data_IF_643788625825
#
_entry.id   IF_643788625825
#
_cell.length_a   1.000
_cell.length_b   1.000
_cell.length_c   1.000
_cell.angle_alpha   90.00
_cell.angle_beta   90.00
_cell.angle_gamma   90.00
#
_symmetry.space_group_name_H-M   'P 1'
#
loop_
_entity.id
_entity.type
_entity.pdbx_description
1 polymer ?
#
# COMPACT_ATOMS: atom_id res chain seq x y z
N UNK A 1 -63.24 15.83 28.97
CA UNK A 1 -62.87 16.37 30.90
C UNK A 1 -61.28 15.34 31.03
N UNK A 2 -60.19 15.82 31.27
CA UNK A 2 -60.12 17.72 31.45
C UNK A 2 -58.33 18.02 31.41
N UNK A 3 -58.00 19.27 30.57
CA UNK A 3 -56.82 19.40 30.23
C UNK A 3 -56.22 19.78 31.61
N UNK A 4 -54.90 19.34 31.27
CA UNK A 4 -54.04 20.45 32.06
C UNK A 4 -52.18 20.22 31.54
N UNK A 5 -51.84 21.90 31.17
CA UNK A 5 -50.66 22.33 30.68
C UNK A 5 -49.76 22.74 31.90
N UNK A 6 -48.90 22.15 31.73
CA UNK A 6 -47.61 23.18 32.03
C UNK A 6 -45.93 22.87 31.69
N UNK A 7 -45.55 24.07 30.93
CA UNK A 7 -43.97 24.37 30.00
C UNK A 7 -43.02 24.70 31.39
N UNK A 8 -41.74 23.89 31.56
CA UNK A 8 -40.69 24.33 32.49
C UNK A 8 -39.61 23.62 31.28
N UNK A 9 -38.80 23.86 30.44
CA UNK A 9 -37.16 24.78 30.20
C UNK A 9 -36.44 24.46 31.30
N UNK A 10 -35.29 23.99 30.92
CA UNK A 10 -34.04 24.07 31.21
C UNK A 10 -33.00 23.42 30.56
N UNK A 11 -32.55 24.44 29.79
CA UNK A 11 -31.43 24.11 29.10
C UNK A 11 -30.26 24.63 29.76
N UNK A 12 -29.27 23.63 30.59
CA UNK A 12 -27.92 23.72 31.27
C UNK A 12 -26.93 24.24 29.85
N UNK A 13 -26.27 25.41 29.57
CA UNK A 13 -25.42 26.07 29.28
C UNK A 13 -24.18 25.75 29.71
N UNK A 14 -23.57 24.95 28.66
CA UNK A 14 -21.95 24.51 29.50
C UNK A 14 -21.10 25.55 28.93
N UNK A 15 -20.62 26.43 29.35
CA UNK A 15 -19.49 27.91 29.33
C UNK A 15 -18.67 27.20 29.22
N UNK A 16 -18.37 26.92 28.07
CA UNK A 16 -16.49 26.74 27.80
C UNK A 16 -15.77 27.85 27.62
N UNK A 17 -15.20 28.59 27.98
CA UNK A 17 -14.53 29.77 27.78
C UNK A 17 -13.30 29.35 26.33
N UNK A 18 -13.11 30.02 25.57
CA UNK A 18 -11.75 29.59 24.59
C UNK A 18 -10.71 30.22 24.77
N UNK A 19 -9.71 29.28 24.94
CA UNK A 19 -8.10 30.03 25.45
C UNK A 19 -7.87 30.32 24.04
N UNK A 20 -7.32 31.85 24.37
CA UNK A 20 -6.97 32.39 22.71
C UNK A 20 -5.11 31.91 23.03
N UNK A 21 -4.86 31.58 22.12
CA UNK A 21 -3.57 31.20 21.22
C UNK A 21 -3.11 32.18 21.14
N UNK A 22 -2.03 32.60 21.08
CA UNK A 22 -1.36 34.04 20.15
C UNK A 22 -0.76 33.31 19.46
N UNK A 23 -0.79 34.08 18.26
CA UNK A 23 0.33 33.00 16.94
C UNK A 23 2.08 34.03 17.12
N UNK A 24 2.68 32.79 16.98
CA UNK A 24 4.30 32.48 17.08
C UNK A 24 4.34 33.44 15.67
N UNK A 25 4.94 34.44 15.07
CA UNK A 25 6.19 34.57 14.13
C UNK A 25 7.43 34.03 13.87
N UNK A 26 6.86 33.07 13.07
CA UNK A 26 8.26 32.52 12.51
C UNK A 26 8.56 32.47 11.38
N UNK A 27 8.75 33.65 10.89
CA UNK A 27 9.37 33.83 9.45
C UNK A 27 10.51 33.35 9.22
N UNK A 28 11.09 31.88 8.69
CA UNK A 28 11.69 31.39 8.12
C UNK A 28 11.74 30.78 6.67
N UNK A 29 12.33 31.82 5.55
CA UNK A 29 12.51 31.19 4.03
C UNK A 29 12.97 29.61 4.55
N UNK A 30 11.65 28.96 3.87
CA UNK A 30 12.71 27.46 3.68
C UNK A 30 12.22 27.24 2.42
N UNK A 31 13.72 26.62 1.49
CA UNK A 31 13.74 26.18 -0.29
C UNK A 31 14.43 27.50 -0.33
N UNK A 32 15.69 27.25 0.24
CA UNK A 32 17.22 27.20 -0.74
C UNK A 32 17.97 26.40 0.05
N UNK A 33 18.76 25.57 -0.68
CA UNK A 33 20.26 24.84 -0.52
C UNK A 33 19.17 23.43 0.50
N UNK A 34 19.69 21.86 -0.40
CA UNK A 34 19.98 20.86 -0.05
C UNK A 34 20.84 20.24 1.13
N UNK A 35 20.45 19.54 1.96
CA UNK A 35 21.35 18.22 2.43
C UNK A 35 20.62 17.27 3.49
N UNK A 36 20.30 15.90 3.41
CA UNK A 36 19.71 15.08 3.77
C UNK A 36 20.80 15.01 5.44
N UNK A 37 20.29 14.95 6.48
CA UNK A 37 20.73 14.88 8.03
C UNK A 37 21.29 13.34 8.01
N UNK A 38 22.47 12.94 8.16
CA UNK A 38 23.02 11.69 8.34
C UNK A 38 23.38 11.51 9.64
N UNK A 39 22.79 10.91 10.81
CA UNK A 39 23.26 10.26 11.87
C UNK A 39 22.22 8.73 12.03
N UNK A 40 22.72 7.81 12.00
CA UNK A 40 22.93 7.25 12.50
C UNK A 40 24.51 5.92 12.50
N UNK A 41 25.34 6.16 13.38
CA UNK A 41 26.75 5.63 13.04
C UNK A 41 26.22 4.25 14.15
N UNK A 42 26.86 3.09 14.21
CA UNK A 42 27.12 2.43 15.29
C UNK A 42 26.17 0.44 15.14
N UNK A 43 26.19 0.14 14.39
CA UNK A 43 26.45 -1.23 14.32
C UNK A 43 27.53 -2.03 13.19
N UNK A 44 28.56 -2.64 13.83
CA UNK A 44 29.86 -3.07 13.42
C UNK A 44 29.36 -4.49 12.29
N UNK A 45 29.40 -3.96 11.10
CA UNK A 45 29.51 -5.58 9.98
C UNK A 45 30.71 -5.83 9.17
N UNK A 46 31.71 -6.69 9.46
CA UNK A 46 32.91 -6.57 8.32
C UNK A 46 32.63 -7.29 7.14
N UNK A 47 32.75 -6.61 5.96
CA UNK A 47 32.95 -7.58 4.76
C UNK A 47 33.79 -6.89 3.91
N UNK A 48 35.25 -7.74 3.96
CA UNK A 48 36.02 -7.08 3.22
C UNK A 48 36.07 -7.12 1.34
N UNK A 49 36.09 -6.60 1.06
CA UNK A 49 36.15 -5.99 -0.56
C UNK A 49 37.11 -5.16 -1.07
N UNK A 50 38.22 -5.49 -2.22
CA UNK A 50 39.60 -4.45 -1.98
C UNK A 50 39.23 -4.10 -3.15
N UNK A 51 38.93 -2.79 -3.54
CA UNK A 51 39.17 -2.10 -4.66
C UNK A 51 40.36 -2.02 -5.56
N UNK A 52 40.71 -2.39 -6.88
CA UNK A 52 42.13 -2.22 -7.71
C UNK A 52 41.90 -0.37 -8.17
N UNK A 53 43.25 0.07 -7.82
CA UNK A 53 43.11 1.46 -8.35
C UNK A 53 43.55 1.58 -9.81
N UNK A 54 42.78 2.58 -10.21
CA UNK A 54 43.56 3.05 -11.86
C UNK A 54 44.15 4.51 -11.76
N UNK A 55 44.78 4.69 -12.62
CA UNK A 55 45.47 6.32 -11.89
C UNK A 55 45.36 6.90 -13.93
N UNK A 56 44.37 7.79 -13.78
CA UNK A 56 43.79 8.67 -14.70
C UNK A 56 45.16 10.01 -14.61
N UNK A 57 45.65 10.12 -15.61
CA UNK A 57 46.65 11.26 -15.77
C UNK A 57 46.31 12.34 -17.12
N UNK A 58 45.89 13.13 -16.56
CA UNK A 58 45.76 14.71 -17.95
C UNK A 58 47.20 15.43 -18.01
N UNK A 59 47.42 15.80 -19.34
CA UNK A 59 48.43 17.07 -19.59
C UNK A 59 48.10 17.82 -20.83
N UNK A 60 47.70 18.83 -21.09
CA UNK A 60 47.27 20.00 -21.76
C UNK A 60 49.08 20.68 -22.64
N UNK A 61 48.71 21.56 -22.85
CA UNK A 61 48.32 22.37 -24.48
C UNK A 61 49.62 22.51 -25.62
N UNK A 62 49.20 23.07 -26.70
CA UNK A 62 50.17 23.86 -27.32
C UNK A 62 49.80 24.63 -28.54
N UNK A 63 49.66 26.16 -28.56
CA UNK A 63 49.24 26.46 -29.72
C UNK A 63 50.51 26.93 -30.89
N UNK A 64 49.70 27.57 -31.80
CA UNK A 64 50.68 28.28 -32.89
C UNK A 64 51.97 28.83 -32.91
N UNK A 65 52.47 29.34 -34.01
CA UNK A 65 52.86 30.61 -34.41
C UNK A 65 52.45 30.35 -35.98
N UNK A 66 52.03 32.06 -36.63
CA UNK A 66 51.87 31.95 -38.35
C UNK A 66 52.88 32.55 -39.18
N UNK A 67 52.58 32.15 -39.89
CA UNK A 67 52.95 33.81 -41.73
C UNK A 67 52.60 32.88 -43.07
N UNK A 68 51.92 33.92 -43.65
CA UNK A 68 52.27 34.14 -44.86
C UNK A 68 52.36 33.88 -46.10
N UNK A 69 51.21 33.74 -47.37
CA UNK A 69 50.95 33.88 -48.19
C UNK A 69 52.38 33.13 -49.56
N UNK A 70 51.56 32.49 -50.64
CA UNK A 70 51.54 32.26 -51.74
C UNK A 70 50.82 31.49 -52.53
N UNK A 71 50.39 32.03 -53.88
CA UNK A 71 49.29 31.99 -54.63
C UNK A 71 49.97 30.50 -55.72
N UNK A 72 50.00 29.43 -56.19
CA UNK A 72 49.48 29.23 -57.25
C UNK A 72 49.03 27.32 -57.66
N UNK A 73 48.19 27.42 -58.96
CA UNK A 73 47.38 25.99 -59.24
C UNK A 73 48.34 24.85 -60.36
N UNK A 74 47.79 23.96 -60.26
CA UNK A 74 47.24 22.82 -60.12
C UNK A 74 47.65 21.23 -60.32
N UNK A 75 47.43 19.99 -60.05
CA UNK A 75 47.40 18.79 -60.90
C UNK A 75 47.15 17.55 -59.72
N UNK A 76 46.34 16.73 -60.27
CA UNK A 76 46.27 14.94 -59.47
C UNK A 76 45.86 14.31 -58.41
N UNK A 77 44.72 13.92 -58.14
CA UNK A 77 43.73 13.52 -57.45
C UNK A 77 44.19 12.07 -57.52
N UNK A 78 45.14 11.38 -56.96
CA UNK A 78 45.01 9.91 -56.77
C UNK A 78 44.35 9.53 -55.61
N UNK A 79 43.53 8.72 -56.17
CA UNK A 79 42.48 7.85 -54.74
C UNK A 79 43.12 6.82 -54.52
N UNK A 80 43.28 6.24 -52.96
CA UNK A 80 43.89 5.43 -51.95
C UNK A 80 42.95 4.36 -52.14
N UNK A 81 43.36 3.12 -52.11
CA UNK A 81 42.24 1.81 -52.38
C UNK A 81 41.54 1.84 -50.86
N UNK A 82 40.47 0.62 -51.32
CA UNK A 82 39.79 1.08 -49.89
C UNK A 82 40.05 -0.80 -49.38
N UNK A 83 41.12 -0.45 -48.13
CA UNK A 83 41.52 -1.56 -47.31
C UNK A 83 40.28 -2.07 -46.72
N UNK A 84 40.40 -3.94 -46.84
CA UNK A 84 39.78 -4.57 -46.36
C UNK A 84 39.17 -4.88 -45.13
N UNK A 85 38.56 -4.13 -44.60
CA UNK A 85 38.41 -4.31 -42.76
C UNK A 85 37.31 -5.20 -42.19
N UNK A 86 36.27 -5.40 -43.15
CA UNK A 86 34.63 -6.23 -42.97
C UNK A 86 35.17 -7.63 -42.75
N UNK A 87 36.31 -8.64 -42.83
CA UNK A 87 36.33 -9.45 -41.96
C UNK A 87 36.61 -9.76 -40.58
N UNK A 88 37.32 -8.28 -39.83
CA UNK A 88 37.81 -8.30 -38.69
C UNK A 88 36.53 -7.73 -37.82
N UNK A 89 35.26 -6.51 -38.85
CA UNK A 89 34.35 -6.85 -38.54
C UNK A 89 32.98 -8.00 -38.11
N UNK A 90 32.91 -8.77 -38.95
CA UNK A 90 32.27 -10.03 -38.84
C UNK A 90 32.63 -10.88 -37.64
N UNK A 91 33.94 -10.80 -36.85
CA UNK A 91 34.97 -11.80 -35.97
C UNK A 91 34.12 -10.67 -35.03
N UNK A 92 34.32 -9.91 -34.87
CA UNK A 92 33.70 -9.00 -33.40
C UNK A 92 32.45 -9.37 -33.17
N UNK A 93 31.25 -9.39 -34.52
CA UNK A 93 30.27 -9.60 -33.76
C UNK A 93 29.99 -11.13 -33.48
N UNK A 94 30.63 -12.21 -34.31
CA UNK A 94 30.94 -13.65 -34.12
C UNK A 94 30.96 -13.91 -32.09
N UNK A 95 31.72 -12.99 -31.90
CA UNK A 95 32.50 -13.07 -30.71
C UNK A 95 31.62 -12.49 -29.88
N UNK A 96 30.78 -11.13 -30.22
CA UNK A 96 29.90 -10.73 -29.14
C UNK A 96 28.60 -11.90 -29.20
N UNK A 97 28.15 -12.58 -30.37
CA UNK A 97 27.31 -13.58 -29.99
C UNK A 97 27.27 -15.01 -29.85
N UNK A 98 28.41 -15.59 -29.29
CA UNK A 98 29.06 -16.82 -28.17
C UNK A 98 29.32 -16.10 -26.67
N UNK A 99 29.26 -14.89 -27.00
CA UNK A 99 29.53 -14.48 -25.74
C UNK A 99 27.96 -14.16 -25.20
N UNK A 100 27.22 -13.92 -26.00
CA UNK A 100 25.86 -13.53 -25.48
C UNK A 100 24.76 -15.25 -25.04
N UNK A 101 25.35 -16.01 -25.97
CA UNK A 101 24.47 -17.49 -25.84
C UNK A 101 25.47 -18.04 -24.71
N UNK A 102 26.74 -18.07 -23.92
CA UNK A 102 26.99 -18.33 -22.85
C UNK A 102 26.18 -17.64 -22.15
N UNK A 103 26.25 -16.40 -21.72
CA UNK A 103 25.67 -16.10 -20.66
C UNK A 103 23.91 -16.34 -20.58
N UNK A 104 23.39 -16.41 -21.55
CA UNK A 104 21.80 -16.75 -21.15
C UNK A 104 21.96 -18.46 -21.17
N UNK A 105 22.99 -19.38 -21.07
CA UNK A 105 22.89 -20.35 -20.40
C UNK A 105 22.91 -20.52 -19.15
N UNK A 106 23.96 -19.72 -18.49
CA UNK A 106 24.36 -19.58 -17.04
C UNK A 106 23.49 -19.30 -16.32
N UNK A 107 22.64 -17.90 -16.76
CA UNK A 107 21.64 -16.86 -15.88
C UNK A 107 20.36 -18.52 -16.29
N UNK A 108 20.12 -19.31 -17.01
CA UNK A 108 18.82 -20.08 -16.61
C UNK A 108 19.09 -21.16 -15.58
N UNK A 109 19.83 -21.45 -15.26
CA UNK A 109 20.63 -22.36 -13.97
C UNK A 109 20.46 -22.00 -12.90
N UNK A 110 20.80 -20.72 -13.05
CA UNK A 110 20.83 -19.62 -11.72
C UNK A 110 19.59 -19.52 -11.25
N UNK A 111 18.36 -19.28 -12.27
CA UNK A 111 17.17 -18.62 -12.18
C UNK A 111 16.67 -19.95 -11.46
N UNK A 112 17.01 -21.18 -12.43
CA UNK A 112 15.87 -22.44 -11.63
C UNK A 112 16.08 -22.86 -10.14
N UNK A 113 17.28 -22.94 -9.72
CA UNK A 113 18.05 -22.93 -8.21
C UNK A 113 17.23 -21.89 -7.85
N UNK A 114 17.52 -20.46 -7.87
CA UNK A 114 16.39 -19.31 -6.96
C UNK A 114 15.16 -19.90 -7.18
N UNK A 115 14.41 -20.46 -7.99
CA UNK A 115 12.76 -20.75 -8.32
C UNK A 115 12.81 -21.70 -6.86
N UNK A 116 13.65 -23.25 -7.30
CA UNK A 116 13.80 -23.59 -5.88
C UNK A 116 13.92 -23.42 -4.41
N UNK A 117 14.69 -22.53 -4.27
CA UNK A 117 15.12 -22.28 -2.79
C UNK A 117 14.22 -21.38 -2.58
N UNK A 118 13.38 -20.64 -3.47
CA UNK A 118 12.14 -19.88 -3.19
C UNK A 118 10.86 -20.42 -2.35
N UNK A 119 10.69 -21.66 -3.65
CA UNK A 119 9.98 -22.31 -3.16
C UNK A 119 10.44 -22.96 -1.85
N UNK A 120 11.28 -23.16 -1.00
CA UNK A 120 11.43 -24.37 0.19
C UNK A 120 11.66 -22.97 1.16
N UNK A 121 11.47 -21.64 0.84
CA UNK A 121 11.69 -20.63 1.99
C UNK A 121 10.02 -20.67 2.65
N UNK A 122 9.88 -20.60 1.24
CA UNK A 122 8.15 -20.34 1.21
C UNK A 122 7.50 -21.60 1.91
N UNK A 123 7.60 -22.52 1.84
CA UNK A 123 6.88 -23.60 2.42
C UNK A 123 7.53 -23.69 3.65
N UNK A 124 8.91 -23.32 3.72
CA UNK A 124 9.41 -23.11 5.32
C UNK A 124 8.64 -22.11 6.37
N UNK A 125 8.43 -21.13 5.78
CA UNK A 125 7.81 -19.88 5.95
C UNK A 125 6.32 -19.38 6.60
N UNK A 126 5.53 -20.69 5.54
CA UNK A 126 3.89 -21.25 6.17
C UNK A 126 4.46 -22.05 7.19
N UNK A 127 5.10 -22.79 7.24
CA UNK A 127 5.41 -24.01 8.24
C UNK A 127 5.35 -23.52 9.64
N UNK A 128 6.42 -22.52 9.49
CA UNK A 128 6.87 -22.08 10.86
C UNK A 128 5.89 -20.92 11.31
N UNK A 129 5.11 -20.18 10.58
CA UNK A 129 3.81 -19.42 10.44
C UNK A 129 2.54 -20.19 11.14
N UNK A 130 2.88 -21.26 10.68
CA UNK A 130 1.40 -22.53 11.07
C UNK A 130 1.77 -22.71 12.35
N UNK A 131 2.96 -23.21 12.58
CA UNK A 131 3.56 -23.67 13.93
C UNK A 131 3.76 -23.04 15.07
N UNK A 132 3.78 -21.12 14.73
CA UNK A 132 3.61 -20.31 15.99
C UNK A 132 2.30 -20.18 16.08
N UNK A 133 1.32 -20.30 15.25
CA UNK A 133 -0.05 -20.31 15.41
C UNK A 133 -0.58 -21.64 16.37
N UNK A 134 0.04 -22.57 16.42
CA UNK A 134 -0.39 -23.91 16.91
C UNK A 134 -0.06 -23.58 18.55
N UNK A 135 1.36 -22.95 18.57
CA UNK A 135 1.60 -23.02 19.85
C UNK A 135 1.15 -21.83 20.35
N UNK A 136 0.40 -20.51 20.20
CA UNK A 136 -0.58 -19.64 20.46
C UNK A 136 -2.17 -21.01 20.78
N UNK A 137 -2.52 -21.84 19.88
CA UNK A 137 -3.73 -22.52 20.05
C UNK A 137 -3.58 -23.29 20.94
N UNK A 138 -2.50 -23.91 21.57
CA UNK A 138 -1.85 -24.83 23.01
C UNK A 138 -2.00 -23.44 24.12
N UNK A 139 -1.61 -22.72 23.80
CA UNK A 139 -1.49 -21.78 25.15
C UNK A 139 -3.10 -21.34 25.51
N UNK A 140 -3.69 -21.29 24.35
CA UNK A 140 -5.68 -20.81 24.38
C UNK A 140 -5.84 -21.98 24.75
N UNK A 141 -5.89 -23.18 25.13
CA UNK A 141 -6.36 -24.53 25.05
C UNK A 141 -7.27 -24.77 24.04
N UNK A 142 -7.07 -24.66 23.01
CA UNK A 142 -7.71 -24.90 21.51
C UNK A 142 -6.62 -26.12 21.13
N UNK A 143 -6.90 -27.17 21.76
CA UNK A 143 -6.07 -28.20 21.25
C UNK A 143 -6.42 -28.66 20.38
N UNK A 144 -7.47 -29.03 19.86
CA UNK A 144 -8.26 -29.57 18.56
C UNK A 144 -7.61 -28.69 17.19
N UNK A 145 -7.50 -27.47 17.14
CA UNK A 145 -7.45 -26.08 16.33
C UNK A 145 -5.84 -26.59 16.04
N UNK A 146 -4.74 -26.49 17.15
CA UNK A 146 -3.38 -27.38 16.92
C UNK A 146 -3.00 -28.28 16.40
N UNK A 147 -3.79 -29.54 16.73
CA UNK A 147 -3.69 -30.67 15.74
C UNK A 147 -3.54 -30.27 14.61
N UNK A 148 -4.51 -29.68 14.28
CA UNK A 148 -5.21 -29.41 13.03
C UNK A 148 -3.87 -29.02 11.58
N UNK A 149 -3.50 -27.55 12.69
CA UNK A 149 -2.39 -26.92 11.84
C UNK A 149 -1.23 -27.38 12.13
N UNK A 150 -0.97 -28.56 13.27
CA UNK A 150 0.14 -29.37 13.20
C UNK A 150 0.44 -30.67 12.06
N UNK A 151 -0.84 -31.17 12.27
CA UNK A 151 -0.92 -31.82 10.82
C UNK A 151 -0.94 -31.10 9.52
N UNK A 152 -1.26 -30.02 9.28
CA UNK A 152 -1.03 -29.33 8.28
C UNK A 152 0.15 -29.37 7.58
N UNK A 153 0.90 -28.70 8.88
CA UNK A 153 2.44 -28.60 8.49
C UNK A 153 3.29 -29.98 8.40
N UNK A 154 2.64 -31.15 8.22
CA UNK A 154 2.89 -32.43 8.13
C UNK A 154 2.60 -32.34 6.67
N UNK A 155 1.68 -31.90 6.00
CA UNK A 155 1.43 -32.00 4.48
C UNK A 155 2.64 -31.51 3.81
N UNK A 156 2.67 -30.42 4.42
CA UNK A 156 3.33 -29.30 3.29
C UNK A 156 4.87 -29.11 3.71
N UNK A 157 5.38 -29.08 4.69
CA UNK A 157 7.01 -29.82 5.09
C UNK A 157 7.17 -30.59 6.35
N UNK A 158 7.04 -31.93 5.90
CA UNK A 158 7.59 -33.23 7.15
C UNK A 158 8.63 -32.90 7.36
N UNK A 159 9.57 -32.83 7.02
CA UNK A 159 10.62 -32.50 8.04
C UNK A 159 10.75 -31.23 8.96
N UNK A 160 9.90 -30.25 9.64
CA UNK A 160 9.60 -29.45 9.99
C UNK A 160 10.42 -29.72 11.80
N UNK A 161 11.58 -28.92 12.24
CA UNK A 161 11.96 -28.83 13.26
C UNK A 161 10.48 -29.41 14.59
N UNK A 162 10.75 -30.56 15.79
CA UNK A 162 9.71 -30.32 16.83
C UNK A 162 8.45 -30.97 16.34
N UNK A 163 8.24 -31.13 15.00
CA UNK A 163 6.65 -31.12 14.58
C UNK A 163 6.24 -32.59 15.25
N UNK A 164 6.88 -33.64 15.05
CA UNK A 164 6.43 -34.68 15.28
C UNK A 164 6.33 -34.90 16.81
N UNK A 165 6.90 -34.37 17.93
CA UNK A 165 7.13 -34.68 19.18
C UNK A 165 6.00 -33.32 19.28
N UNK A 166 5.39 -32.41 19.21
CA UNK A 166 4.63 -31.26 19.43
C UNK A 166 3.60 -31.47 19.10
N UNK A 167 2.97 -32.45 17.83
CA UNK A 167 2.09 -33.33 17.47
C UNK A 167 2.05 -34.54 18.29
N UNK A 168 2.31 -34.83 18.74
CA UNK A 168 2.56 -35.84 19.94
C UNK A 168 1.66 -35.47 21.05
N UNK A 169 2.59 -34.46 21.90
CA UNK A 169 2.15 -33.58 22.46
C UNK A 169 0.66 -33.47 22.96
N UNK A 170 0.55 -32.72 21.63
CA UNK A 170 -1.12 -32.31 21.77
C UNK A 170 -2.20 -33.66 21.66
N UNK A 171 -1.68 -34.35 20.63
CA UNK A 171 -2.61 -35.50 21.12
C UNK A 171 -2.89 -35.96 22.00
N UNK A 172 -1.84 -36.63 22.97
CA UNK A 172 -2.27 -37.48 24.33
C UNK A 172 -2.53 -35.87 25.17
N UNK A 173 -2.53 -34.98 24.96
CA UNK A 173 -3.39 -33.69 25.81
C UNK A 173 -4.74 -33.83 25.60
N UNK A 174 -4.98 -34.18 23.95
CA UNK A 174 -6.73 -34.29 24.07
C UNK A 174 -6.95 -35.49 24.25
N UNK A 175 -6.38 -36.88 24.22
CA UNK A 175 -6.41 -38.05 24.89
C UNK A 175 -6.63 -38.07 26.63
N UNK A 176 -5.86 -37.04 27.16
CA UNK A 176 -5.95 -37.29 28.36
C UNK A 176 -7.36 -36.02 29.32
N UNK A 177 -7.72 -34.99 28.27
CA UNK A 177 -8.67 -34.15 27.82
C UNK A 177 -9.94 -34.69 27.82
N UNK A 178 -10.47 -35.77 27.04
CA UNK A 178 -11.27 -36.62 26.12
C UNK A 178 -11.25 -38.29 26.90
N UNK A 179 -10.92 -38.10 28.22
CA UNK A 179 -10.88 -39.72 28.79
C UNK A 179 -12.16 -40.76 27.95
N UNK A 180 -13.05 -40.44 27.50
CA UNK A 180 -13.76 -40.79 26.53
C UNK A 180 -13.54 -41.48 25.15
N UNK A 181 -12.27 -40.80 24.80
CA UNK A 181 -11.86 -41.15 23.55
C UNK A 181 -10.47 -42.17 23.18
N UNK A 182 -10.64 -43.00 24.11
CA UNK A 182 -9.32 -43.56 24.23
C UNK A 182 -9.74 -45.19 24.05
N UNK A 183 -10.06 -45.61 22.68
CA UNK A 183 -10.46 -47.09 22.27
C UNK A 183 -9.31 -46.92 21.23
N UNK A 184 -7.89 -47.52 21.55
CA UNK A 184 -7.39 -48.77 20.38
C UNK A 184 -7.80 -49.70 19.61
N UNK A 185 -8.23 -50.25 18.61
CA UNK A 185 -8.71 -51.03 17.55
C UNK A 185 -8.01 -52.10 18.15
N UNK A 186 -9.64 -52.77 19.19
CA UNK A 186 -9.51 -54.65 19.36
C UNK A 186 -10.77 -54.75 19.08
N UNK A 187 -10.18 -55.99 18.30
CA UNK A 187 -11.25 -57.00 17.53
C UNK A 187 -12.41 -57.51 18.84
N UNK A 188 -13.81 -56.68 18.32
CA UNK A 188 -14.70 -57.14 19.42
C UNK A 188 -16.17 -57.50 18.70
N UNK A 189 -17.28 -58.53 18.67
CA UNK A 189 -18.06 -58.39 18.07
C UNK A 189 -19.07 -57.75 18.39
N UNK A 190 -20.15 -57.74 17.35
CA UNK A 190 -21.32 -56.73 17.51
C UNK A 190 -21.74 -55.86 18.80
N UNK A 191 -21.28 -55.01 18.86
CA UNK A 191 -22.04 -53.86 19.68
C UNK A 191 -23.22 -52.96 19.17
N UNK A 192 -24.72 -53.27 19.53
CA UNK A 192 -25.49 -52.67 18.97
C UNK A 192 -25.16 -51.26 18.88
N UNK A 193 -25.51 -50.74 17.68
CA UNK A 193 -25.24 -48.99 17.03
C UNK A 193 -26.12 -48.48 18.18
N UNK A 194 -26.32 -47.71 19.26
CA UNK A 194 -26.63 -46.59 19.45
C UNK A 194 -26.89 -45.75 18.51
N UNK A 195 -28.23 -45.19 18.16
CA UNK A 195 -27.37 -43.89 17.10
C UNK A 195 -27.01 -42.59 17.81
N UNK A 196 -26.23 -42.43 17.68
CA UNK A 196 -25.53 -41.06 17.64
C UNK A 196 -26.66 -40.04 16.84
N UNK A 197 -27.25 -39.02 17.14
CA UNK A 197 -28.15 -38.26 16.75
C UNK A 197 -27.48 -37.85 15.33
N UNK A 198 -28.18 -38.73 14.18
CA UNK A 198 -27.98 -37.79 13.34
C UNK A 198 -28.01 -37.04 12.96
N UNK A 199 -26.96 -35.25 12.82
CA UNK A 199 -27.12 -34.33 12.85
C UNK A 199 -28.16 -33.99 11.19
N UNK A 200 -29.08 -33.81 11.12
CA UNK A 200 -29.90 -33.62 10.07
C UNK A 200 -29.21 -32.62 9.40
N UNK A 201 -28.14 -33.47 7.81
CA UNK A 201 -27.46 -32.95 6.97
C UNK A 201 -28.14 -32.39 5.90
N UNK A 202 -29.64 -33.08 6.11
CA UNK A 202 -30.44 -33.13 4.69
C UNK A 202 -30.28 -31.95 3.92
N UNK A 203 -30.63 -30.61 4.33
CA UNK A 203 -30.29 -29.18 3.80
C UNK A 203 -28.45 -28.81 3.35
N UNK A 204 -27.35 -28.87 4.16
CA UNK A 204 -26.44 -29.29 3.46
C UNK A 204 -25.79 -29.66 2.50
N UNK A 205 -26.82 -30.97 2.19
CA UNK A 205 -26.74 -31.82 0.74
C UNK A 205 -27.19 -31.38 -0.08
N UNK A 206 -28.14 -30.46 -0.33
CA UNK A 206 -28.28 -29.58 -0.85
C UNK A 206 -28.23 -28.41 -1.30
N UNK A 207 -26.91 -28.01 -0.27
CA UNK A 207 -26.30 -26.19 -0.29
C UNK A 207 -25.21 -26.18 -1.39
N UNK A 208 -24.27 -27.65 -0.54
CA UNK A 208 -23.03 -28.03 -1.44
C UNK A 208 -22.91 -27.98 -3.19
N UNK A 209 -23.69 -28.66 -3.72
CA UNK A 209 -24.10 -28.77 -5.28
C UNK A 209 -24.25 -27.38 -5.99
N UNK A 210 -25.31 -26.85 -5.06
CA UNK A 210 -25.99 -25.46 -5.31
C UNK A 210 -24.17 -24.11 -5.39
N UNK A 211 -23.77 -24.43 -4.43
CA UNK A 211 -22.65 -23.47 -4.18
C UNK A 211 -21.59 -23.60 -5.43
N UNK A 212 -21.12 -24.79 -5.62
CA UNK A 212 -20.44 -25.44 -6.98
C UNK A 212 -21.15 -25.08 -8.32
N UNK A 213 -22.49 -24.88 -8.82
CA UNK A 213 -23.00 -24.41 -9.82
C UNK A 213 -22.70 -23.18 -9.61
N UNK A 214 -23.00 -22.38 -8.49
CA UNK A 214 -23.04 -21.13 -8.33
C UNK A 214 -21.36 -20.38 -8.77
N UNK A 215 -20.49 -21.08 -8.01
CA UNK A 215 -19.03 -21.05 -8.30
C UNK A 215 -18.76 -21.56 -9.98
N UNK A 216 -19.28 -22.50 -10.51
CA UNK A 216 -18.95 -22.46 -12.14
C UNK A 216 -19.50 -21.45 -12.74
N UNK A 217 -20.87 -20.79 -12.21
CA UNK A 217 -21.55 -19.70 -13.23
C UNK A 217 -20.58 -18.24 -12.58
N UNK A 218 -19.76 -17.80 -11.92
CA UNK A 218 -19.52 -16.82 -11.24
C UNK A 218 -20.30 -16.02 -10.68
N UNK A 219 -21.34 -16.71 -9.86
CA UNK A 219 -22.46 -15.61 -8.91
C UNK A 219 -21.47 -15.63 -7.52
N UNK A 220 -20.13 -14.97 -7.41
CA UNK A 220 -20.00 -14.78 -6.54
C UNK A 220 -20.33 -14.35 -4.83
N UNK A 221 -21.66 -13.52 -5.34
CA UNK A 221 -22.55 -13.16 -4.32
C UNK A 221 -23.44 -14.29 -3.50
N UNK A 222 -23.86 -15.30 -4.83
CA UNK A 222 -24.87 -16.01 -4.40
C UNK A 222 -24.55 -17.00 -4.18
N UNK A 223 -22.86 -17.20 -4.23
CA UNK A 223 -22.02 -18.52 -3.56
C UNK A 223 -21.93 -18.08 -2.16
N UNK A 224 -21.48 -16.79 -1.91
CA UNK A 224 -21.40 -16.23 -0.35
C UNK A 224 -22.10 -16.54 0.49
N UNK A 225 -23.47 -16.25 -0.38
CA UNK A 225 -25.08 -15.96 0.98
C UNK A 225 -25.37 -17.73 0.90
N UNK A 226 -24.59 -18.64 0.21
CA UNK A 226 -25.11 -19.98 0.24
C UNK A 226 -23.94 -20.51 1.18
N UNK A 227 -22.98 -19.80 0.98
CA UNK A 227 -21.51 -20.40 1.72
C UNK A 227 -21.76 -20.41 3.05
N UNK A 228 -22.46 -18.95 3.42
CA UNK A 228 -22.60 -18.93 4.90
C UNK A 228 -23.46 -19.72 5.17
N UNK A 229 -24.70 -19.95 4.56
CA UNK A 229 -25.91 -20.62 4.84
C UNK A 229 -25.74 -22.14 5.94
N UNK A 230 -24.89 -22.73 4.41
CA UNK A 230 -24.17 -24.16 5.25
C UNK A 230 -23.12 -24.23 6.10
N UNK A 231 -22.04 -22.96 6.53
CA UNK A 231 -21.72 -22.83 7.52
C UNK A 231 -21.77 -22.60 9.13
N UNK A 232 -23.20 -22.07 8.88
CA UNK A 232 -23.96 -21.67 9.93
C UNK A 232 -24.64 -22.93 9.96
N UNK A 233 -25.32 -23.78 9.21
CA UNK A 233 -25.89 -25.28 9.74
C UNK A 233 -24.94 -26.47 10.04
N UNK A 234 -23.59 -26.09 9.21
CA UNK A 234 -22.63 -27.35 10.06
C UNK A 234 -21.40 -26.70 9.15
N UNK A 235 -20.94 -26.04 10.52
CA UNK A 235 -19.14 -25.66 9.92
C UNK A 235 -18.56 -27.15 9.62
N UNK A 236 -18.79 -28.00 10.11
CA UNK A 236 -17.73 -29.28 9.94
C UNK A 236 -17.92 -30.08 8.67
N UNK A 237 -19.12 -29.50 8.05
CA UNK A 237 -19.84 -30.47 6.76
C UNK A 237 -18.73 -29.56 5.08
N UNK A 238 -17.76 -31.10 4.88
CA UNK A 238 -17.16 -30.60 3.56
C UNK A 238 -15.78 -29.77 3.83
N UNK A 239 -15.58 -29.56 5.49
CA UNK A 239 -14.89 -28.03 5.57
C UNK A 239 -13.88 -27.79 4.87
N UNK A 240 -12.84 -28.41 4.26
CA UNK A 240 -11.93 -27.88 3.41
C UNK A 240 -12.59 -27.75 1.96
N UNK A 241 -13.23 -28.09 1.54
CA UNK A 241 -13.80 -28.22 0.15
C UNK A 241 -14.83 -26.55 0.26
N UNK A 242 -15.45 -26.76 1.45
CA UNK A 242 -16.23 -25.27 1.45
C UNK A 242 -15.35 -24.16 1.94
N UNK A 243 -14.06 -24.31 2.43
CA UNK A 243 -13.47 -22.97 2.86
C UNK A 243 -12.86 -23.06 1.40
N UNK A 244 -12.80 -23.61 0.47
CA UNK A 244 -11.82 -23.44 -0.58
C UNK A 244 -13.32 -22.33 -1.42
N UNK A 245 -14.43 -22.76 -1.10
CA UNK A 245 -15.60 -22.18 -2.13
C UNK A 245 -15.57 -20.89 -1.29
N UNK A 246 -15.63 -20.34 -0.21
CA UNK A 246 -15.27 -19.61 0.62
C UNK A 246 -14.62 -18.21 0.47
N UNK A 247 -13.34 -18.43 -0.07
CA UNK A 247 -12.17 -18.13 0.03
C UNK A 247 -12.39 -17.36 -1.65
N UNK A 248 -12.31 -18.09 -2.74
CA UNK A 248 -13.55 -17.61 -3.89
C UNK A 248 -14.45 -16.51 -3.85
N UNK A 249 -15.64 -16.90 -3.52
CA UNK A 249 -16.57 -16.11 -2.42
C UNK A 249 -16.22 -14.74 -2.26
N UNK A 250 -15.35 -15.06 -1.38
CA UNK A 250 -14.67 -13.56 -0.56
C UNK A 250 -14.06 -12.54 -1.25
N UNK A 251 -12.91 -13.55 -1.96
CA UNK A 251 -11.67 -12.53 -3.00
C UNK A 251 -12.61 -12.16 -3.85
N UNK A 252 -13.33 -12.57 -4.67
CA UNK A 252 -14.19 -11.83 -5.91
C UNK A 252 -15.09 -10.90 -5.45
N UNK A 253 -15.98 -11.32 -4.56
CA UNK A 253 -16.61 -9.95 -3.99
C UNK A 253 -16.11 -8.60 -3.54
N UNK A 254 -14.90 -9.19 -2.62
CA UNK A 254 -14.05 -8.23 -1.94
C UNK A 254 -13.42 -7.21 -3.62
N UNK A 255 -12.83 -7.90 -4.90
CA UNK A 255 -12.66 -7.02 -5.71
C UNK A 255 -13.29 -6.28 -6.46
N UNK A 256 -15.02 -7.38 -6.43
CA UNK A 256 -15.97 -6.49 -7.10
C UNK A 256 -16.58 -5.26 -6.20
N UNK A 257 -16.36 -5.01 -5.04
CA UNK A 257 -16.80 -3.71 -3.96
C UNK A 257 -16.03 -3.08 -4.47
N UNK A 258 -14.60 -3.33 -4.50
CA UNK A 258 -13.70 -2.15 -4.41
C UNK A 258 -13.96 -1.43 -6.01
N UNK A 259 -14.24 -2.56 -7.28
CA UNK A 259 -14.45 -1.64 -8.06
C UNK A 259 -15.54 -1.09 -8.66
N UNK A 260 -16.42 -1.01 -7.61
CA UNK A 260 -17.58 -0.42 -7.18
C UNK A 260 -17.85 0.86 -6.08
N UNK A 261 -16.96 0.79 -5.68
CA UNK A 261 -16.43 1.72 -4.92
C UNK A 261 -16.74 1.93 -3.38
N UNK A 262 -17.44 0.90 -3.26
CA UNK A 262 -16.99 -0.05 -1.60
C UNK A 262 -16.05 -0.03 -1.15
N UNK A 263 -14.44 0.60 -1.18
CA UNK A 263 -13.32 0.31 -1.15
C UNK A 263 -13.38 -0.53 0.34
N UNK A 264 -14.07 0.01 1.50
CA UNK A 264 -13.83 -0.39 3.14
C UNK A 264 -14.31 -1.79 2.78
N UNK A 265 -15.26 -2.04 2.52
CA UNK A 265 -16.22 -3.23 2.44
C UNK A 265 -15.58 -4.03 1.22
N UNK A 266 -14.92 -3.93 0.19
CA UNK A 266 -14.35 -4.62 -0.42
C UNK A 266 -12.69 -5.43 0.29
N UNK A 267 -12.14 -4.38 1.25
CA UNK A 267 -11.21 -4.58 1.66
C UNK A 267 -10.96 -5.17 3.09
N UNK A 268 -12.56 -5.36 3.41
CA UNK A 268 -12.55 -6.14 4.65
C UNK A 268 -12.99 -7.59 3.78
N UNK A 269 -13.63 -7.90 2.90
CA UNK A 269 -13.78 -9.44 2.27
C UNK A 269 -12.75 -10.06 1.64
N UNK A 270 -11.23 -9.04 1.11
CA UNK A 270 -10.36 -9.29 0.99
C UNK A 270 -9.74 -9.86 1.83
N UNK A 271 -9.49 -9.34 3.11
CA UNK A 271 -9.13 -8.90 4.78
C UNK A 271 -9.18 -10.53 4.84
N UNK A 272 -10.53 -11.26 5.02
CA UNK A 272 -11.46 -12.44 5.76
C UNK A 272 -11.25 -13.44 4.61
N UNK A 273 -10.83 -13.14 3.13
CA UNK A 273 -9.71 -14.38 2.44
C UNK A 273 -8.73 -14.46 2.77
N UNK A 274 -7.86 -13.54 2.65
CA UNK A 274 -6.46 -13.76 3.53
C UNK A 274 -6.05 -14.62 4.75
N UNK A 275 -7.12 -14.36 5.45
CA UNK A 275 -7.07 -15.49 6.91
C UNK A 275 -7.44 -17.19 6.58
N UNK A 276 -8.23 -17.41 5.16
CA UNK A 276 -8.15 -18.73 4.94
C UNK A 276 -6.78 -19.18 3.84
N UNK A 277 -6.85 -18.26 3.12
CA UNK A 277 -5.48 -18.62 2.51
C UNK A 277 -5.19 -16.98 1.40
N UNK A 278 -3.72 -17.73 1.06
CA UNK A 278 -2.64 -16.33 -0.09
C UNK A 278 -3.71 -15.58 -0.86
N UNK A 279 -3.47 -14.83 -1.00
CA UNK A 279 -4.08 -13.58 -1.78
C UNK A 279 -3.55 -13.71 -3.19
N UNK A 280 -4.10 -13.50 -4.01
CA UNK A 280 -3.37 -13.45 -5.07
C UNK A 280 -2.56 -11.95 -5.80
N UNK A 281 -1.66 -11.93 -6.53
CA UNK A 281 -1.00 -10.63 -6.88
C UNK A 281 -2.24 -9.79 -7.32
N UNK A 282 -3.12 -9.64 -8.28
CA UNK A 282 -4.50 -8.60 -8.50
C UNK A 282 -4.72 -8.66 -6.95
N UNK A 283 -5.23 -9.29 -6.24
CA UNK A 283 -6.13 -8.52 -5.44
C UNK A 283 -5.25 -7.94 -3.91
N UNK A 284 -4.00 -8.56 -4.09
CA UNK A 284 -3.17 -7.71 -3.25
C UNK A 284 -2.57 -6.27 -3.73
N UNK A 285 -2.37 -6.38 -4.80
CA UNK A 285 -2.54 -5.11 -5.53
C UNK A 285 -3.68 -3.49 -5.12
N UNK A 286 -4.30 -4.35 -5.95
CA UNK A 286 -6.00 -4.19 -5.78
C UNK A 286 -6.30 -2.99 -3.84
N UNK A 287 -5.73 -4.11 -3.47
CA UNK A 287 -6.01 -4.03 -1.91
C UNK A 287 -4.92 -2.69 -1.01
N UNK A 288 -4.00 -2.51 -1.94
CA UNK A 288 -2.93 -1.65 -1.29
C UNK A 288 -3.14 -0.18 -2.27
N UNK A 289 -3.02 -0.35 -3.02
CA UNK A 289 -4.19 1.23 -3.85
C UNK A 289 -5.55 1.29 -3.44
N UNK A 290 -6.41 0.58 -2.79
CA UNK A 290 -7.57 1.35 -2.01
C UNK A 290 -6.94 1.83 -0.41
N UNK A 291 -6.56 0.97 0.12
CA UNK A 291 -5.70 1.48 1.21
C UNK A 291 -5.35 2.91 1.14
N UNK A 292 -4.44 2.96 0.15
CA UNK A 292 -3.54 4.35 -0.37
C UNK A 292 -4.63 5.40 -0.78
N UNK A 293 -5.68 5.15 -1.33
CA UNK A 293 -6.54 5.87 -1.78
C UNK A 293 -7.45 6.50 0.06
N UNK A 294 -7.67 5.37 0.78
CA UNK A 294 -9.03 5.68 1.90
C UNK A 294 -7.56 6.53 2.40
N UNK A 295 -6.47 6.26 2.92
CA UNK A 295 -5.69 7.05 3.83
C UNK A 295 -5.46 8.23 3.28
N UNK A 296 -5.48 8.74 1.39
CA UNK A 296 -5.38 9.85 0.63
C UNK A 296 -6.44 10.72 1.16
N UNK A 297 -7.63 10.06 1.07
CA UNK A 297 -8.84 10.82 1.80
C UNK A 297 -9.07 11.19 2.92
N UNK A 298 -8.53 10.62 3.74
CA UNK A 298 -8.69 11.37 5.78
C UNK A 298 -7.59 12.54 5.57
N UNK A 299 -7.18 12.65 4.90
CA UNK A 299 -6.31 13.92 4.75
C UNK A 299 -7.16 14.83 3.34
N UNK A 300 -7.98 15.22 3.05
CA UNK A 300 -8.77 15.93 2.03
C UNK A 300 -9.43 16.54 2.39
N UNK A 301 -8.69 18.05 2.38
CA UNK A 301 -9.66 19.15 3.38
C UNK A 301 -8.91 19.41 4.16
N UNK A 302 -7.58 18.82 4.96
CA UNK A 302 -7.24 18.98 5.95
C UNK A 302 -5.97 19.54 5.75
N UNK A 303 -4.78 18.20 4.89
CA UNK A 303 -3.85 18.44 4.40
C UNK A 303 -3.66 17.95 3.04
N UNK A 304 -4.06 19.32 2.28
CA UNK A 304 -4.44 18.84 0.67
C UNK A 304 -2.56 18.19 0.38
N UNK A 305 -1.69 18.77 0.64
CA UNK A 305 -0.43 18.48 0.55
C UNK A 305 -0.26 16.68 0.51
N UNK A 306 -0.48 16.40 1.63
CA UNK A 306 -0.63 15.20 2.14
C UNK A 306 -1.41 14.21 1.44
N UNK A 307 -2.59 14.30 1.15
CA UNK A 307 -3.71 13.80 0.17
C UNK A 307 -3.27 13.67 -1.20
N UNK A 308 -2.43 14.57 -1.86
CA UNK A 308 -1.87 15.06 -3.37
C UNK A 308 -1.09 13.93 -3.20
N UNK A 309 -0.35 14.34 -2.91
CA UNK A 309 1.10 13.23 -2.61
C UNK A 309 0.54 11.75 -2.49
N UNK A 310 -0.02 11.16 -2.05
CA UNK A 310 -0.59 9.71 -1.63
C UNK A 310 -1.42 9.57 -3.25
N UNK A 311 -2.66 10.29 -3.98
CA UNK A 311 -3.42 10.35 -4.69
C UNK A 311 -2.86 10.29 -6.14
N UNK A 312 -1.17 11.14 -6.21
CA UNK A 312 -0.50 10.89 -7.06
C UNK A 312 -0.50 9.60 -7.53
N UNK A 313 -0.12 8.78 -6.65
CA UNK A 313 0.52 7.12 -6.69
C UNK A 313 -0.59 6.45 -7.43
N UNK A 314 -1.82 6.75 -6.45
CA UNK A 314 -3.52 5.75 -6.98
C UNK A 314 -3.47 6.09 -8.44
N UNK A 315 -3.84 7.65 -8.52
CA UNK A 315 -4.34 8.07 -9.85
C UNK A 315 -3.34 7.75 -10.86
N UNK A 316 -1.89 7.38 -10.43
CA UNK A 316 -0.95 7.01 -11.72
C UNK A 316 -1.06 5.48 -12.28
N UNK A 317 -1.47 4.55 -10.68
CA UNK A 317 -1.84 3.15 -10.73
C UNK A 317 -3.09 2.72 -11.32
N UNK A 318 -4.02 3.23 -10.33
CA UNK A 318 -5.47 2.88 -10.77
C UNK A 318 -6.49 3.94 -11.19
N UNK A 319 -6.43 5.37 -12.41
CA UNK A 319 -6.95 6.48 -12.69
C UNK A 319 -8.37 6.31 -12.66
N UNK A 320 -8.97 5.20 -12.75
CA UNK A 320 -10.33 4.93 -12.59
C UNK A 320 -10.85 4.26 -11.46
N UNK A 321 -9.70 3.76 -10.36
CA UNK A 321 -10.53 3.60 -9.07
C UNK A 321 -11.82 4.39 -8.61
N UNK A 322 -12.76 4.45 -8.32
CA UNK A 322 -14.25 4.77 -7.54
C UNK A 322 -13.76 5.39 -6.35
N UNK A 323 -14.65 5.96 -5.53
CA UNK A 323 -14.76 5.90 -4.23
C UNK A 323 -16.14 6.14 -4.22
N UNK A 324 -17.67 5.81 -2.81
CA UNK A 324 -18.67 5.91 -2.94
C UNK A 324 -19.58 7.23 -3.36
N UNK A 325 -18.43 8.24 -3.96
CA UNK A 325 -18.94 9.62 -4.38
C UNK A 325 -18.92 9.58 -5.90
N UNK A 326 -18.70 8.16 -6.48
CA UNK A 326 -18.28 8.31 -7.47
C UNK A 326 -17.24 9.07 -8.47
N UNK A 327 -16.12 9.62 -7.46
CA UNK A 327 -15.32 10.38 -8.09
C UNK A 327 -14.48 9.56 -8.38
N UNK A 328 -13.40 9.70 -9.33
CA UNK A 328 -12.46 8.72 -9.77
C UNK A 328 -11.27 9.50 -9.11
N UNK A 329 -10.32 8.54 -8.90
CA UNK A 329 -8.74 8.68 -8.38
C UNK A 329 -7.81 9.88 -8.97
N UNK A 330 -8.26 9.68 -10.54
CA UNK A 330 -7.64 10.95 -10.93
C UNK A 330 -8.05 12.28 -10.76
N UNK A 331 -9.69 12.01 -10.47
CA UNK A 331 -10.44 13.31 -10.43
C UNK A 331 -10.22 13.91 -8.98
N UNK A 332 -10.20 12.96 -8.02
CA UNK A 332 -9.58 13.40 -6.39
C UNK A 332 -8.17 14.01 -6.25
N UNK A 333 -7.44 13.27 -7.23
CA UNK A 333 -5.60 13.99 -7.49
C UNK A 333 -5.80 15.62 -7.31
N UNK A 334 -7.26 15.93 -8.74
CA UNK A 334 -6.85 16.99 -9.19
C UNK A 334 -7.54 17.84 -8.46
N UNK A 335 -8.88 17.51 -7.67
CA UNK A 335 -9.12 18.40 -6.67
C UNK A 335 -8.48 18.53 -5.51
N UNK A 336 -7.51 17.83 -5.08
CA UNK A 336 -7.01 18.27 -3.92
C UNK A 336 -5.70 19.04 -4.27
N UNK A 337 -4.95 18.73 -5.87
CA UNK A 337 -4.00 19.46 -6.05
C UNK A 337 -4.81 21.58 -6.04
N UNK A 338 -5.80 21.70 -6.59
CA UNK A 338 -7.09 22.74 -6.35
C UNK A 338 -7.13 23.08 -5.13
N UNK A 339 -7.45 22.17 -4.32
CA UNK A 339 -7.49 22.53 -2.60
C UNK A 339 -6.18 22.87 -2.16
N UNK A 340 -4.84 22.64 -2.73
CA UNK A 340 -3.54 23.27 -2.28
C UNK A 340 -3.69 24.82 -3.11
N UNK A 341 -3.88 25.01 -4.36
CA UNK A 341 -4.82 26.55 -4.75
C UNK A 341 -4.90 27.09 -4.00
N UNK A 342 -6.20 26.27 -3.16
CA UNK A 342 -7.50 27.26 -2.53
C UNK A 342 -6.70 27.82 -1.09
N UNK A 343 -5.69 26.97 -0.95
CA UNK A 343 -4.90 27.46 0.73
C UNK A 343 -3.54 28.15 0.24
N UNK A 344 -3.14 28.36 -0.66
CA UNK A 344 -2.45 29.72 -1.31
C UNK A 344 -3.13 30.73 -1.39
N UNK A 345 -3.98 30.76 -2.29
CA UNK A 345 -5.00 31.98 -2.15
C UNK A 345 -5.39 32.38 -1.02
N UNK A 346 -5.54 31.94 0.31
CA UNK A 346 -6.02 32.44 1.40
C UNK A 346 -4.98 32.83 2.29
N UNK A 347 -3.86 32.15 1.95
CA UNK A 347 -2.28 33.05 2.55
C UNK A 347 -2.06 34.04 1.76
N UNK A 348 -2.50 34.86 1.03
CA UNK A 348 -2.25 35.80 -0.09
C UNK A 348 -1.14 35.74 -1.32
N UNK A 349 -0.87 34.06 -1.22
CA UNK A 349 0.41 33.60 -2.54
C UNK A 349 -0.79 33.52 -3.58
N UNK A 350 -1.39 34.39 -3.92
CA UNK A 350 -1.78 34.51 -5.57
C UNK A 350 -0.91 33.97 -6.67
N UNK A 351 0.39 33.95 -6.40
CA UNK A 351 1.08 33.77 -7.99
C UNK A 351 1.22 32.35 -7.87
N UNK A 352 2.15 31.61 -6.85
CA UNK A 352 2.02 30.71 -6.54
C UNK A 352 0.92 29.60 -6.63
N UNK A 353 -0.59 30.02 -6.12
CA UNK A 353 -1.71 29.79 -6.02
C UNK A 353 -2.27 29.85 -8.06
N UNK A 354 -1.83 30.68 -8.60
CA UNK A 354 -1.85 30.33 -10.22
C UNK A 354 -0.91 29.39 -11.02
N UNK A 355 -0.01 29.34 -10.26
CA UNK A 355 1.17 28.20 -11.18
C UNK A 355 0.30 26.72 -11.06
N UNK A 356 0.10 26.51 -9.78
CA UNK A 356 -0.49 25.23 -8.99
C UNK A 356 -1.70 24.89 -9.70
N UNK A 357 -2.45 25.62 -9.61
CA UNK A 357 -4.33 25.53 -10.59
C UNK A 357 -3.78 24.84 -12.00
N UNK A 358 -2.50 26.07 -12.78
CA UNK A 358 -2.71 25.51 -13.56
C UNK A 358 -1.39 24.51 -14.03
N UNK A 359 -0.97 23.65 -13.31
CA UNK A 359 -0.34 22.82 -13.08
C UNK A 359 -1.59 21.42 -13.06
N UNK A 360 -2.54 21.68 -11.91
CA UNK A 360 -3.75 20.75 -12.22
C UNK A 360 -4.85 20.82 -13.27
N UNK A 361 -4.49 21.41 -14.00
CA UNK A 361 -5.51 21.86 -15.28
C UNK A 361 -4.99 20.59 -16.22
N UNK A 362 -4.06 21.19 -16.57
CA UNK A 362 -2.78 19.69 -17.23
C UNK A 362 -3.36 18.39 -17.41
N UNK A 363 -3.71 18.01 -15.93
CA UNK A 363 -4.07 16.92 -15.91
C UNK A 363 -5.68 16.37 -15.83
N UNK A 364 -6.62 17.74 -15.73
CA UNK A 364 -7.88 17.37 -15.62
C UNK A 364 -8.06 18.89 -15.71
N UNK A 365 -8.82 19.60 -17.01
CA UNK A 365 -9.67 21.03 -16.65
C UNK A 365 -10.96 20.85 -16.88
N UNK A 366 -11.47 21.77 -16.21
CA UNK A 366 -12.79 22.42 -16.15
C UNK A 366 -13.15 23.59 -15.58
N UNK A 367 -14.42 24.37 -15.99
CA UNK A 367 -14.90 25.80 -15.94
C UNK A 367 -14.43 26.19 -14.47
N UNK A 368 -14.82 25.73 -14.02
CA UNK A 368 -14.24 26.31 -12.27
C UNK A 368 -12.93 25.92 -11.94
N UNK A 369 -12.48 25.49 -12.47
CA UNK A 369 -10.74 25.19 -12.10
C UNK A 369 -10.27 26.86 -13.45
N UNK A 370 -10.88 26.88 -14.50
CA UNK A 370 -10.43 28.06 -14.95
C UNK A 370 -10.70 29.48 -14.22
N UNK A 371 -11.78 29.52 -13.97
CA UNK A 371 -12.52 30.61 -12.86
C UNK A 371 -11.43 30.79 -12.08
N UNK A 372 -10.90 29.65 -11.40
CA UNK A 372 -10.09 30.09 -10.29
C UNK A 372 -8.36 30.34 -10.90
N UNK A 373 -8.26 30.04 -12.22
CA UNK A 373 -6.77 30.19 -12.61
C UNK A 373 -7.09 32.03 -13.04
N UNK A 374 -7.94 32.23 -13.60
CA UNK A 374 -8.08 33.61 -13.81
C UNK A 374 -7.88 34.58 -13.14
N UNK A 375 -9.01 34.00 -11.79
CA UNK A 375 -8.79 34.96 -10.03
C UNK A 375 -7.19 35.19 -9.75
N UNK A 376 -6.91 34.28 -9.45
CA UNK A 376 -5.52 33.57 -8.99
C UNK A 376 -3.94 35.10 -9.95
N UNK A 377 -4.50 34.66 -11.35
CA UNK A 377 -4.39 35.44 -12.04
C UNK A 377 -4.17 37.06 -11.92
N UNK A 378 -5.24 37.25 -11.64
CA UNK A 378 -5.30 38.92 -11.51
C UNK A 378 -5.03 39.50 -10.16
N UNK A 379 -5.78 38.42 -9.22
CA UNK A 379 -4.92 38.78 -7.85
C UNK A 379 -3.33 38.67 -7.57
N UNK A 380 -2.54 37.76 -8.81
CA UNK A 380 -1.11 37.81 -8.48
C UNK A 380 -0.43 39.29 -9.28
N UNK A 381 -1.59 39.72 -10.45
CA UNK A 381 -0.96 41.31 -10.79
C UNK A 381 -1.29 42.26 -10.27
N UNK A 382 -2.67 42.31 -9.42
CA UNK A 382 -3.42 43.30 -8.88
C UNK A 382 -4.34 43.13 -7.12
N UNK A 383 -2.79 42.73 -6.57
CA UNK A 383 -3.58 42.08 -5.16
C UNK A 383 -4.69 42.81 -5.04
N UNK A 384 -5.99 42.62 -4.20
CA UNK A 384 -6.93 43.19 -3.63
C UNK A 384 -6.49 43.87 -2.32
N UNK A 385 -6.93 45.12 -2.29
CA UNK A 385 -6.84 45.40 -0.49
C UNK A 385 -6.97 44.19 0.64
N UNK A 386 -5.89 44.67 1.06
CA UNK A 386 -5.62 43.66 2.64
C UNK A 386 -6.74 44.54 3.78
N UNK A 387 -7.83 44.13 4.17
CA UNK A 387 -8.76 44.50 4.90
C UNK A 387 -8.08 45.18 5.96
N UNK A 388 -7.77 46.48 6.65
CA UNK A 388 -7.31 47.05 7.67
C UNK A 388 -8.16 46.50 9.08
N UNK A 389 -7.26 46.57 9.89
CA UNK A 389 -8.05 45.67 11.37
C UNK A 389 -8.97 46.75 11.47
N UNK A 390 -10.26 46.72 11.64
CA UNK A 390 -10.69 47.88 12.29
C UNK A 390 -10.48 47.76 13.67
N UNK A 391 -10.00 48.96 14.57
CA UNK A 391 -9.28 49.08 15.88
C UNK A 391 -10.76 48.90 16.06
N UNK A 392 -11.22 48.24 17.31
CA UNK A 392 -12.28 48.15 18.82
C UNK A 392 -12.43 49.48 18.86
N UNK A 393 -13.53 50.44 18.79
CA UNK A 393 -13.99 51.54 19.47
C UNK A 393 -13.75 51.39 21.01
N UNK A 394 -13.79 50.51 21.43
CA UNK A 394 -14.13 49.90 22.83
C UNK A 394 -12.81 49.45 23.36
N UNK A 395 -11.46 48.99 22.41
CA UNK A 395 -10.28 48.45 22.88
C UNK A 395 -9.94 49.39 24.58
N UNK A 396 -9.58 49.02 25.35
CA UNK A 396 -9.03 49.40 26.40
C UNK A 396 -7.97 50.27 25.83
N UNK A 397 -8.06 51.58 26.34
CA UNK A 397 -6.89 52.53 26.61
C UNK A 397 -5.80 51.64 26.67
N UNK A 398 -4.24 51.68 25.68
CA UNK A 398 -3.20 50.88 26.31
C UNK A 398 -2.68 51.90 28.03
N UNK A 399 -3.05 51.38 29.32
CA UNK A 399 -2.68 52.03 30.63
C UNK A 399 -1.23 52.71 30.41
N UNK A 400 -0.55 53.93 30.26
CA UNK A 400 0.48 54.51 30.73
C UNK A 400 1.52 53.76 30.89
N UNK A 401 2.85 53.00 30.73
CA UNK A 401 3.72 52.50 31.57
C UNK A 401 4.50 53.71 32.68
N UNK A 402 4.50 53.73 33.61
CA UNK A 402 5.34 54.82 34.52
C UNK A 402 6.72 54.68 34.12
N UNK A 403 7.08 56.01 34.06
CA UNK A 403 8.67 55.70 33.62
C UNK A 403 9.61 55.56 34.65
N UNK A 404 10.32 54.68 34.57
CA UNK A 404 11.33 53.94 35.18
C UNK A 404 12.15 55.33 35.67
N UNK A 405 12.19 55.85 36.44
CA UNK A 405 13.42 56.28 37.25
C UNK A 405 14.37 56.76 36.83
N UNK A 406 14.95 57.67 36.93
CA UNK A 406 16.23 57.46 36.51
C UNK A 406 16.53 58.14 37.48
N UNK A 407 17.86 57.14 38.59
CA UNK A 407 18.83 57.86 39.90
C UNK A 407 19.69 58.69 39.39
N UNK A 408 19.60 59.49 39.62
CA UNK A 408 20.74 61.06 40.31
C UNK A 408 21.23 60.76 41.30
N UNK A 409 22.63 60.35 41.54
CA UNK A 409 23.94 60.61 42.69
C UNK A 409 23.97 60.25 43.90
#
# INVERSE_FOLDING_TARGET
MAKKNLTENQNNEFESDPEVTKPVKTARKIFKDNQAPAIYADVEHTDATVPVKVKSKARKPQASPAQTVELTDPADVVRPAKVRRAKWIWLGILIMLVITAIGTGIGYSTALKARLAAETNQRLELATTSFVKAERDIADGNLQMASQRLQYIMTIYPGYPGLEDKLREVLTAIAIANPDASAAPQPTPDAAFTPVPTKDTSEVRVLLPQAQNQFNSNDWKGLLDTINKLRNIDPSYEALTVDGLYFYALRNNGIAKINAGHLEVGLYYLAMAGSIAPLDQEALSLSSLARMYLTAESYFGINYYKSTELLAEVAKNAPHMVDVSGVTAKQRYVESMIGIGDLLMTSLDYCNAAIQYETAKEILSSDNLLAKIQQAQEYCANPPAVPTPTLDPNAPEPTPTPDSYKPTD
#
